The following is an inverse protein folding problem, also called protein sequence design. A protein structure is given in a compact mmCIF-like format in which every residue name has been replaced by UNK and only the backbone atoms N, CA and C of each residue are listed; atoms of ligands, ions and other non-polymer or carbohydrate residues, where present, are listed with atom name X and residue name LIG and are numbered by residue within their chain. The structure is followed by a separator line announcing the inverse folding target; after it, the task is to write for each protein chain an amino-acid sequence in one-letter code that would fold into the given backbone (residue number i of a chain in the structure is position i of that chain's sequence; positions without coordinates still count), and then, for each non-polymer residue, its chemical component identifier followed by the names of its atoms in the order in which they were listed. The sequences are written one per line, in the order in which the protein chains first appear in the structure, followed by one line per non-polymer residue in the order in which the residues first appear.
data_IF_795120666355
#
_entry.id   IF_795120666355
#
_cell.length_a   1.000
_cell.length_b   1.000
_cell.length_c   1.000
_cell.angle_alpha   90.00
_cell.angle_beta   90.00
_cell.angle_gamma   90.00
#
_symmetry.space_group_name_H-M   'P 1'
#
loop_
_entity.id
_entity.type
_entity.pdbx_description
1 polymer ?
#
# COMPACT_ATOMS: atom_id res chain seq x y z
N UNK A 1 -0.64 15.25 16.93
CA UNK A 1 -0.78 14.08 17.47
C UNK A 1 -0.76 13.47 19.26
N UNK A 2 -0.39 14.40 19.73
CA UNK A 2 -0.13 14.25 21.79
C UNK A 2 -0.76 14.60 22.58
N UNK A 3 -2.40 14.47 21.62
CA UNK A 3 -4.06 14.26 22.40
C UNK A 3 -4.52 13.39 22.09
N UNK A 4 -4.07 11.65 21.34
CA UNK A 4 -4.56 10.85 21.11
C UNK A 4 -4.30 9.53 22.49
N UNK A 5 -5.22 9.45 22.72
CA UNK A 5 -5.04 8.27 23.94
C UNK A 5 -4.77 7.22 23.31
N UNK A 6 -3.99 6.16 24.27
CA UNK A 6 -3.13 5.20 24.00
C UNK A 6 -3.73 3.87 23.01
N UNK A 7 -5.43 4.13 23.18
CA UNK A 7 -5.58 2.94 22.13
C UNK A 7 -5.63 3.54 21.16
N UNK A 8 -6.21 4.73 21.00
CA UNK A 8 -6.81 5.30 19.37
C UNK A 8 -5.29 5.55 18.96
N UNK A 9 -4.38 6.05 19.42
CA UNK A 9 -2.94 5.99 19.04
C UNK A 9 -2.87 4.78 18.18
N UNK A 10 -3.39 3.27 19.31
CA UNK A 10 -2.57 1.76 18.57
C UNK A 10 -3.62 1.72 17.31
N UNK A 11 -4.76 1.71 17.64
CA UNK A 11 -5.62 2.01 16.33
C UNK A 11 -5.07 2.44 15.20
N UNK A 12 -5.09 3.99 15.17
CA UNK A 12 -4.18 4.03 14.16
C UNK A 12 -3.13 3.59 13.40
N UNK A 13 -2.15 3.51 14.39
CA UNK A 13 -0.88 3.15 13.98
C UNK A 13 -1.26 1.76 13.23
N UNK A 14 -2.08 0.73 13.64
CA UNK A 14 -1.95 -0.38 12.55
C UNK A 14 -3.25 -0.37 11.24
N UNK A 15 -3.98 0.43 11.76
CA UNK A 15 -4.66 1.33 10.23
C UNK A 15 -3.48 1.55 8.98
N UNK A 16 -2.56 2.61 9.88
CA UNK A 16 -1.71 2.81 8.69
C UNK A 16 -0.32 1.81 8.06
N UNK A 17 -0.87 0.66 8.99
CA UNK A 17 0.27 0.22 8.81
C UNK A 17 -0.66 -0.69 8.01
N UNK A 18 -1.81 -1.28 7.49
CA UNK A 18 -2.54 -1.99 6.88
C UNK A 18 -2.88 -1.52 5.74
N UNK A 19 -2.58 -0.38 5.51
CA UNK A 19 -2.52 0.61 4.46
C UNK A 19 -1.16 0.70 3.87
N UNK A 20 -0.46 1.17 4.66
CA UNK A 20 1.06 0.82 3.73
C UNK A 20 1.42 -0.17 3.10
N UNK A 21 0.89 -1.41 3.60
CA UNK A 21 1.09 -2.87 3.40
C UNK A 21 0.25 -3.22 2.13
N UNK A 22 -0.49 -2.57 1.83
CA UNK A 22 -1.51 -2.78 0.53
C UNK A 22 -0.48 -1.76 -0.26
N UNK A 23 -0.31 -1.06 -0.35
CA UNK A 23 0.58 -0.01 -1.11
C UNK A 23 1.65 -0.47 -1.60
N UNK A 24 2.67 -0.90 -0.70
CA UNK A 24 3.93 -1.62 -0.63
C UNK A 24 3.41 -3.21 -1.35
N UNK A 25 3.20 -3.64 -1.23
CA UNK A 25 2.66 -5.17 -2.40
C UNK A 25 1.63 -4.63 -3.50
N UNK A 26 1.05 -3.87 -3.73
CA UNK A 26 0.72 -3.76 -4.76
C UNK A 26 1.35 -3.56 -5.65
N UNK A 27 2.61 -2.06 -5.99
CA UNK A 27 3.86 -1.57 -6.19
C UNK A 27 4.48 -2.54 -6.36
N UNK A 28 4.69 -3.36 -5.78
CA UNK A 28 5.96 -4.60 -5.90
C UNK A 28 5.30 -5.69 -7.17
N UNK A 29 4.12 -5.72 -7.06
CA UNK A 29 3.52 -6.84 -7.55
C UNK A 29 3.45 -6.34 -9.28
N UNK A 30 2.99 -4.96 -9.26
CA UNK A 30 2.90 -3.70 -10.29
C UNK A 30 4.45 -3.41 -10.87
N UNK A 31 5.42 -3.96 -10.14
CA UNK A 31 6.81 -3.38 -10.45
C UNK A 31 7.34 -4.48 -11.28
N UNK A 32 6.89 -5.68 -11.19
CA UNK A 32 7.08 -6.95 -12.25
C UNK A 32 6.70 -6.69 -13.44
N UNK A 33 6.26 -6.16 -14.01
CA UNK A 33 5.35 -5.53 -15.06
C UNK A 33 6.78 -4.35 -16.34
N UNK A 34 7.64 -3.84 -15.39
CA UNK A 34 8.55 -3.20 -15.94
C UNK A 34 9.04 -4.00 -17.28
N UNK A 35 9.32 -3.49 -18.08
CA UNK A 35 9.65 -3.89 -19.34
C UNK A 35 8.97 -5.16 -20.01
N UNK A 36 8.02 -5.74 -20.13
CA UNK A 36 7.25 -7.06 -20.14
C UNK A 36 5.60 -6.85 -20.15
N UNK A 37 4.97 -6.00 -20.18
CA UNK A 37 3.95 -5.43 -20.54
C UNK A 37 3.32 -5.47 -21.82
N UNK A 38 2.36 -5.52 -22.02
CA UNK A 38 1.45 -6.19 -23.26
C UNK A 38 2.26 -4.95 -24.28
N UNK A 39 2.20 -3.73 -24.38
CA UNK A 39 2.68 -2.63 -24.83
C UNK A 39 3.20 -1.59 -24.34
N UNK A 40 4.09 -0.41 -25.22
CA UNK A 40 4.99 -0.08 -24.84
C UNK A 40 4.00 1.18 -23.58
N UNK A 41 3.07 1.74 -24.03
CA UNK A 41 2.06 2.40 -23.39
C UNK A 41 1.75 1.63 -22.08
N UNK A 42 1.47 0.91 -22.03
CA UNK A 42 1.12 -0.16 -20.51
C UNK A 42 2.33 -0.60 -20.02
N UNK A 43 3.57 -0.79 -20.61
CA UNK A 43 4.75 -0.60 -19.62
C UNK A 43 5.48 0.63 -18.92
N UNK A 44 5.46 1.77 -19.51
CA UNK A 44 5.15 3.08 -19.08
C UNK A 44 3.83 3.49 -17.90
N UNK A 45 3.00 3.19 -18.15
CA UNK A 45 1.76 3.64 -17.29
C UNK A 45 1.83 2.77 -16.05
N UNK A 46 1.96 1.15 -16.30
CA UNK A 46 2.74 0.50 -14.95
C UNK A 46 3.87 1.37 -14.01
N UNK A 47 4.45 0.87 -14.61
CA UNK A 47 6.09 1.63 -14.16
C UNK A 47 5.79 2.55 -12.96
N UNK A 48 4.96 3.73 -14.06
CA UNK A 48 4.82 4.74 -13.33
C UNK A 48 3.78 4.76 -11.79
N UNK A 49 2.60 3.92 -12.18
CA UNK A 49 2.07 3.44 -11.21
C UNK A 49 2.47 2.37 -9.85
N UNK A 50 3.22 1.80 -9.94
CA UNK A 50 3.81 1.28 -9.48
C UNK A 50 5.09 2.01 -8.85
N UNK A 51 5.65 2.82 -9.19
CA UNK A 51 6.56 3.90 -8.39
C UNK A 51 5.63 4.79 -7.26
N UNK A 52 4.36 5.51 -7.84
CA UNK A 52 3.49 5.74 -6.97
C UNK A 52 3.07 5.30 -5.93
N UNK A 53 2.69 3.84 -6.06
CA UNK A 53 2.15 2.93 -4.91
C UNK A 53 3.44 2.68 -4.07
N UNK A 54 5.05 2.60 -4.48
CA UNK A 54 5.94 2.65 -3.24
C UNK A 54 6.25 4.02 -2.43
N UNK A 55 5.56 5.10 -3.61
CA UNK A 55 5.65 6.19 -2.49
C UNK A 55 4.57 6.55 -1.74
N UNK A 56 3.21 6.49 -2.43
CA UNK A 56 2.40 6.05 -1.06
C UNK A 56 2.51 5.28 -0.05
N UNK A 57 3.19 4.17 -0.08
CA UNK A 57 3.59 3.15 1.16
C UNK A 57 4.44 3.66 2.11
N UNK A 58 5.31 4.65 1.27
CA UNK A 58 6.79 5.12 2.53
C UNK A 58 5.88 6.16 2.72
N UNK A 59 5.27 6.74 2.59
CA UNK A 59 4.25 7.96 3.59
C UNK A 59 3.46 7.70 4.40
N UNK A 60 2.19 6.49 4.30
CA UNK A 60 2.03 6.02 5.24
C UNK A 60 2.60 4.94 6.35
N UNK A 61 3.99 4.61 6.01
CA UNK A 61 5.16 4.01 6.82
C UNK A 61 5.73 5.13 7.60
N UNK A 62 6.53 6.07 7.19
CA UNK A 62 6.54 7.50 8.15
C UNK A 62 5.32 7.68 8.66
N UNK A 63 4.25 8.00 8.92
CA UNK A 63 2.73 8.46 9.41
C UNK A 63 3.37 7.54 10.54
N UNK A 64 3.16 6.30 10.35
CA UNK A 64 2.90 5.46 11.41
C UNK A 64 4.28 5.50 12.46
N UNK A 65 5.29 5.86 11.90
CA UNK A 65 6.68 6.09 12.82
C UNK A 65 6.61 7.05 13.60
N UNK A 66 5.98 8.07 13.36
CA UNK A 66 5.29 9.29 14.08
C UNK A 66 4.92 8.81 15.26
N UNK A 67 3.84 7.40 15.29
CA UNK A 67 2.82 7.46 16.01
C UNK A 67 3.66 6.62 17.43
N UNK A 68 4.57 5.35 16.48
CA UNK A 68 5.00 4.52 17.32
C UNK A 68 6.42 4.25 17.99
N UNK A 69 7.09 5.32 17.08
CA UNK A 69 8.78 5.74 17.54
C UNK A 69 9.60 4.61 16.38
N UNK A 70 8.65 3.37 15.96
CA UNK A 70 9.68 2.52 14.85
C UNK A 70 10.14 3.28 13.70
N UNK A 71 11.09 2.84 13.09
CA UNK A 71 11.81 3.34 11.84
C UNK A 71 11.03 2.69 10.38
N UNK A 72 10.38 3.42 9.82
CA UNK A 72 9.93 3.32 8.56
C UNK A 72 10.62 2.18 7.77
N UNK A 73 11.59 2.10 7.37
CA UNK A 73 12.69 1.40 6.65
C UNK A 73 12.55 -0.33 7.09
N UNK A 74 12.63 -0.45 8.42
CA UNK A 74 12.90 -1.83 9.26
C UNK A 74 11.27 -2.24 9.44
N UNK A 75 9.86 -1.26 9.62
CA UNK A 75 8.92 -1.90 9.09
C UNK A 75 8.47 -2.07 8.10
N UNK A 76 8.71 -1.42 6.71
CA UNK A 76 8.60 -1.83 5.53
C UNK A 76 8.82 -3.18 4.98
N UNK A 77 10.93 -3.81 5.36
CA UNK A 77 11.56 -4.61 4.67
C UNK A 77 12.16 -5.65 6.00
N UNK A 78 11.75 -5.32 7.81
CA UNK A 78 12.43 -6.28 8.61
C UNK A 78 11.50 -6.62 8.97
N UNK A 79 9.93 -7.31 8.27
CA UNK A 79 8.87 -8.14 8.84
C UNK A 79 8.58 -9.20 8.17
N UNK A 80 8.64 -10.43 9.16
CA UNK A 80 8.25 -11.67 8.21
C UNK A 80 7.16 -11.27 7.43
N UNK A 81 7.03 -12.76 6.67
CA UNK A 81 6.04 -12.30 5.67
C UNK A 81 4.22 -12.39 6.23
N UNK A 82 4.30 -12.83 7.53
CA UNK A 82 3.04 -13.12 8.13
C UNK A 82 2.27 -11.98 9.30
N UNK A 83 3.64 -11.14 8.72
CA UNK A 83 3.37 -9.95 9.88
C UNK A 83 3.05 -8.67 8.65
N UNK A 84 2.83 -9.24 7.47
CA UNK A 84 2.38 -8.25 7.09
C UNK A 84 0.81 -8.00 7.22
N UNK A 85 0.06 -7.07 6.84
CA UNK A 85 -1.63 -6.83 7.20
C UNK A 85 -2.49 -6.14 5.60
N UNK A 86 -1.72 -6.60 4.33
CA UNK A 86 -2.68 -6.22 3.21
C UNK A 86 -3.50 -7.10 3.18
N UNK A 87 -5.24 -6.49 2.12
CA UNK A 87 -5.57 -7.12 1.65
C UNK A 87 -5.73 -8.17 0.93
N UNK A 88 -6.34 -9.23 2.03
CA UNK A 88 -6.26 -10.97 1.08
C UNK A 88 -5.99 -10.39 -0.48
N UNK A 89 -6.67 -9.88 -1.26
CA UNK A 89 -7.15 -9.01 -2.45
C UNK A 89 -5.72 -9.56 -2.69
N UNK A 90 -4.22 -9.06 -2.52
CA UNK A 90 -2.46 -8.92 -3.10
C UNK A 90 -2.07 -10.45 -2.28
N UNK A 91 -2.61 -11.18 -1.99
CA UNK A 91 -2.22 -12.20 -1.75
C UNK A 91 -1.99 -13.01 -3.04
N UNK A 92 -2.54 -12.94 -3.82
CA UNK A 92 -2.04 -13.42 -5.47
C UNK A 92 -0.78 -12.62 -6.43
N UNK A 93 -0.11 -13.44 -6.12
CA UNK A 93 1.19 -13.04 -7.37
C UNK A 93 0.70 -12.09 -8.41
N UNK A 94 1.52 -11.47 -9.31
CA UNK A 94 1.24 -10.93 -10.49
C UNK A 94 0.07 -11.62 -11.69
N UNK A 95 0.36 -12.98 -11.64
CA UNK A 95 -0.26 -13.57 -12.65
C UNK A 95 -0.26 -13.26 -14.05
N UNK A 96 -1.34 -12.95 -14.67
CA UNK A 96 -1.48 -12.11 -16.30
C UNK A 96 -1.54 -11.02 -15.84
N UNK A 97 -2.09 -10.04 -17.07
CA UNK A 97 -2.18 -8.47 -17.69
C UNK A 97 -3.68 -8.49 -16.96
N UNK A 98 -4.56 -9.26 -17.29
CA UNK A 98 -5.99 -8.88 -17.60
C UNK A 98 -6.71 -9.01 -15.97
N UNK A 99 -5.97 -10.19 -15.29
CA UNK A 99 -6.29 -10.48 -13.57
C UNK A 99 -5.05 -8.94 -12.95
N UNK A 100 -4.04 -8.68 -13.10
CA UNK A 100 -3.49 -7.32 -13.15
C UNK A 100 -4.84 -6.24 -13.10
N UNK A 101 -4.87 -6.19 -13.84
CA UNK A 101 -5.99 -4.96 -14.21
C UNK A 101 -7.22 -4.88 -13.19
N UNK A 102 -7.88 -5.86 -13.17
CA UNK A 102 -8.91 -6.44 -12.27
C UNK A 102 -8.80 -5.73 -11.04
N UNK A 103 -7.62 -6.70 -10.32
CA UNK A 103 -6.75 -6.68 -9.65
C UNK A 103 -7.02 -4.88 -9.47
N UNK A 104 -6.47 -4.50 -9.70
CA UNK A 104 -6.24 -2.62 -9.64
C UNK A 104 -7.37 -2.52 -9.59
N UNK A 105 -8.25 -2.03 -10.62
CA UNK A 105 -9.72 -1.72 -10.46
C UNK A 105 -10.15 -1.69 -8.92
N UNK A 106 -10.60 -3.54 -8.35
CA UNK A 106 -10.90 -3.57 -7.57
C UNK A 106 -10.64 -2.69 -6.34
N UNK A 107 -8.89 -2.80 -6.40
CA UNK A 107 -8.25 -2.24 -4.93
C UNK A 107 -8.20 -0.47 -5.11
N UNK A 108 -8.47 0.11 -6.02
CA UNK A 108 -8.77 1.75 -6.88
C UNK A 108 -10.27 2.04 -6.13
N UNK A 109 -10.85 1.26 -6.64
CA UNK A 109 -12.28 1.18 -6.51
C UNK A 109 -12.62 1.69 -5.03
N UNK A 110 -11.64 0.15 -4.15
CA UNK A 110 -11.80 0.19 -2.61
C UNK A 110 -10.77 1.31 -1.55
N UNK A 111 -9.92 1.71 -2.52
CA UNK A 111 -8.66 2.85 -1.92
C UNK A 111 -9.62 4.05 -2.04
N UNK A 112 -9.90 4.76 -2.67
CA UNK A 112 -11.04 5.97 -3.21
C UNK A 112 -11.87 6.31 -2.19
N UNK A 113 -12.70 4.84 -1.83
CA UNK A 113 -13.85 5.45 -0.99
C UNK A 113 -12.95 5.25 0.53
N UNK A 114 -11.87 4.62 0.88
CA UNK A 114 -11.03 4.65 2.18
C UNK A 114 -10.12 6.17 2.34
N UNK A 115 -9.68 6.26 1.39
CA UNK A 115 -9.29 7.61 1.38
C UNK A 115 -10.15 8.77 1.67
N UNK A 116 -11.56 8.80 0.73
CA UNK A 116 -12.64 9.95 1.08
C UNK A 116 -13.07 9.69 2.63
N UNK A 117 -13.33 8.45 2.67
CA UNK A 117 -13.90 8.93 4.59
C UNK A 117 -12.40 8.85 5.44
N UNK A 118 -11.02 9.17 5.13
CA UNK A 118 -10.28 9.27 6.07
C UNK A 118 -9.89 11.03 6.10
N UNK A 119 -10.51 11.34 4.83
CA UNK A 119 -10.04 13.21 4.15
C UNK A 119 -11.39 13.47 4.96
N UNK A 120 -11.96 13.06 5.72
CA UNK A 120 -13.21 13.44 6.48
C UNK A 120 -13.66 13.11 7.85
N UNK A 121 -12.14 12.30 8.68
CA UNK A 121 -11.64 12.14 9.68
C UNK A 121 -11.26 13.01 10.62
N UNK A 122 -11.55 12.87 11.67
CA UNK A 122 -11.44 14.03 12.93
C UNK A 122 -10.30 14.04 13.73
#
# INVERSE_FOLDING_TARGET
MSELDEVTRACIAELLLAMADDEFVLGFWDSEWTGIAPMLEEDVAMSSVSQDEIGHAKAWYELRAELTGEEADEVAFGRPADAYRHAALMNHARTDWAFTIARRYLYETADAVRLEALAGSS
#
